data_IF_924076278051
#
_entry.id   IF_924076278051
#
_cell.length_a   1.000
_cell.length_b   1.000
_cell.length_c   1.000
_cell.angle_alpha   90.00
_cell.angle_beta   90.00
_cell.angle_gamma   90.00
#
_symmetry.space_group_name_H-M   'P 1'
#
loop_
_entity.id
_entity.type
_entity.pdbx_description
1 polymer ?
#
# COMPACT_ATOMS: atom_id res chain seq x y z
N UNK A 1 14.42 -9.44 -16.74
CA UNK A 1 15.82 -9.09 -16.27
C UNK A 1 16.13 -9.61 -18.54
N UNK A 2 17.08 -8.61 -19.36
CA UNK A 2 17.07 -8.94 -20.45
C UNK A 2 18.99 -9.10 -21.00
N UNK A 3 19.46 -9.54 -21.71
CA UNK A 3 21.14 -9.61 -22.20
C UNK A 3 21.26 -8.88 -23.06
N UNK A 4 21.86 -8.02 -22.31
CA UNK A 4 22.57 -6.34 -23.03
C UNK A 4 23.91 -6.92 -23.68
N UNK A 5 24.04 -6.76 -24.69
CA UNK A 5 26.17 -6.50 -25.12
C UNK A 5 26.92 -5.26 -25.10
N UNK A 6 27.30 -4.60 -24.68
CA UNK A 6 28.17 -3.91 -24.86
C UNK A 6 29.57 -4.04 -24.76
N UNK A 7 30.32 -3.56 -26.11
CA UNK A 7 31.99 -3.94 -26.21
C UNK A 7 32.16 -5.29 -26.02
N UNK A 8 31.86 -6.06 -26.18
CA UNK A 8 31.88 -7.76 -25.97
C UNK A 8 31.69 -8.51 -24.87
N UNK A 9 31.19 -7.12 -23.60
CA UNK A 9 30.78 -8.19 -22.48
C UNK A 9 29.22 -8.21 -22.52
N UNK A 10 28.76 -9.17 -22.06
CA UNK A 10 27.34 -9.98 -21.62
C UNK A 10 27.00 -9.16 -20.54
N UNK A 11 25.88 -8.47 -20.25
CA UNK A 11 25.59 -8.56 -18.84
C UNK A 11 23.70 -8.49 -18.81
N UNK A 12 23.16 -8.89 -17.43
CA UNK A 12 21.64 -8.76 -17.81
C UNK A 12 21.45 -7.56 -16.97
N UNK A 13 20.44 -6.95 -17.76
CA UNK A 13 19.85 -5.40 -17.44
C UNK A 13 18.45 -6.15 -17.08
N UNK A 14 17.94 -4.89 -16.32
CA UNK A 14 16.35 -4.47 -16.63
C UNK A 14 16.35 -4.29 -17.85
N UNK A 15 15.20 -4.79 -18.45
CA UNK A 15 14.97 -3.48 -19.64
C UNK A 15 14.50 -2.37 -19.41
N UNK A 16 14.74 -1.61 -20.60
CA UNK A 16 14.65 0.09 -20.89
C UNK A 16 12.79 0.33 -20.05
N UNK A 17 13.09 0.78 -19.07
CA UNK A 17 11.37 0.08 -18.63
C UNK A 17 9.95 0.50 -19.95
N UNK A 18 9.88 -0.89 -19.45
CA UNK A 18 8.14 -1.20 -20.28
C UNK A 18 7.45 -0.42 -19.35
N UNK A 19 7.00 1.37 -20.30
CA UNK A 19 6.30 2.44 -19.21
C UNK A 19 5.87 1.76 -18.08
N UNK A 20 7.11 2.33 -17.29
CA UNK A 20 6.50 1.83 -15.37
C UNK A 20 5.50 3.51 -15.33
N UNK A 21 4.39 3.27 -15.86
CA UNK A 21 3.48 3.82 -14.91
C UNK A 21 4.14 4.04 -13.65
N UNK A 22 4.28 4.19 -12.50
CA UNK A 22 4.75 3.37 -11.56
C UNK A 22 3.59 3.59 -10.96
N UNK A 23 2.70 2.47 -10.68
CA UNK A 23 1.81 2.42 -9.94
C UNK A 23 1.14 2.89 -8.71
N UNK A 24 0.60 4.63 -8.67
CA UNK A 24 0.37 5.51 -7.31
C UNK A 24 -0.10 4.08 -6.33
N UNK A 25 0.84 4.59 -5.37
CA UNK A 25 0.44 4.22 -3.76
C UNK A 25 -1.20 3.63 -3.49
N UNK A 26 -2.01 4.74 -4.17
CA UNK A 26 -3.25 4.62 -4.08
C UNK A 26 -4.08 3.66 -5.33
N UNK A 27 -3.25 3.13 -6.24
CA UNK A 27 -4.06 2.28 -7.08
C UNK A 27 -3.44 0.87 -6.67
N UNK A 28 -2.46 0.99 -6.10
CA UNK A 28 -1.58 -0.19 -5.67
C UNK A 28 -2.49 -1.27 -4.12
N UNK A 29 -2.95 0.20 -3.42
CA UNK A 29 -3.60 -0.55 -2.30
C UNK A 29 -5.24 -0.64 -2.89
N UNK A 30 -5.77 0.32 -4.18
CA UNK A 30 -6.80 -0.34 -4.34
C UNK A 30 -7.10 -1.54 -4.40
N UNK A 31 -6.33 -2.41 -5.49
CA UNK A 31 -6.07 -3.70 -6.32
C UNK A 31 -6.27 -4.56 -4.76
N UNK A 32 -5.17 -3.89 -3.67
CA UNK A 32 -5.03 -5.11 -2.27
C UNK A 32 -6.58 -5.29 -1.45
N UNK A 33 -7.07 -4.44 -1.66
CA UNK A 33 -8.35 -3.62 -0.51
C UNK A 33 -9.31 -4.77 -1.59
N UNK A 34 -9.45 -4.46 -2.87
CA UNK A 34 -10.28 -5.63 -3.33
C UNK A 34 -10.03 -7.11 -3.89
N UNK A 35 -8.95 -7.32 -3.43
CA UNK A 35 -8.43 -8.87 -3.73
C UNK A 35 -8.58 -9.47 -2.44
N UNK A 36 -8.66 -9.09 -1.52
CA UNK A 36 -8.41 -9.49 -0.15
C UNK A 36 -9.45 -8.94 0.37
N UNK A 37 -10.18 -10.29 1.73
CA UNK A 37 -11.21 -9.95 2.27
C UNK A 37 -10.40 -9.32 3.83
N UNK A 38 -11.43 -7.81 4.08
CA UNK A 38 -10.35 -7.21 5.55
C UNK A 38 -11.76 -6.78 6.41
N UNK A 39 -11.47 -6.53 7.77
CA UNK A 39 -11.90 -5.84 8.36
C UNK A 39 -11.35 -4.97 8.95
N UNK A 40 -11.73 -3.50 8.77
CA UNK A 40 -10.91 -2.00 9.26
C UNK A 40 -12.08 -1.42 10.51
N UNK A 41 -11.46 -1.71 11.39
CA UNK A 41 -11.98 -0.75 12.44
C UNK A 41 -11.59 0.25 13.58
N UNK A 42 -12.08 1.24 14.32
CA UNK A 42 -11.71 2.42 15.01
C UNK A 42 -11.38 2.04 16.12
N UNK A 43 -10.56 2.38 16.68
CA UNK A 43 -10.19 2.86 17.68
C UNK A 43 -9.20 3.98 18.34
N UNK A 44 -10.01 4.43 18.76
CA UNK A 44 -9.74 6.14 19.23
C UNK A 44 -8.93 6.44 17.57
N UNK A 45 -7.54 7.15 17.78
CA UNK A 45 -7.34 7.92 16.91
C UNK A 45 -6.39 6.89 15.66
N UNK A 46 -6.49 5.73 15.96
CA UNK A 46 -6.33 4.09 15.00
C UNK A 46 -7.38 3.79 14.22
N UNK A 47 -6.85 3.23 13.20
CA UNK A 47 -7.51 2.05 12.02
C UNK A 47 -6.56 1.34 12.59
N UNK A 48 -7.18 0.00 12.52
CA UNK A 48 -7.07 -1.27 12.68
C UNK A 48 -7.59 -2.26 11.56
N UNK A 49 -6.40 -2.35 10.67
CA UNK A 49 -6.87 -3.27 9.69
C UNK A 49 -6.63 -4.77 10.03
N UNK A 50 -7.40 -5.87 9.69
CA UNK A 50 -7.21 -7.30 9.64
C UNK A 50 -7.61 -7.44 8.39
N UNK A 51 -6.70 -8.49 7.87
CA UNK A 51 -6.46 -9.33 6.38
C UNK A 51 -5.85 -10.50 6.64
N UNK A 52 -5.74 -11.23 5.60
CA UNK A 52 -5.04 -12.82 5.32
C UNK A 52 -3.66 -12.61 5.94
N UNK A 53 -3.11 -13.64 6.03
CA UNK A 53 -2.08 -13.63 6.85
C UNK A 53 -0.56 -13.88 6.00
N UNK A 54 0.01 -12.57 6.40
CA UNK A 54 1.78 -12.25 4.72
C UNK A 54 0.97 -10.98 4.13
N UNK A 55 -0.24 -10.47 4.34
CA UNK A 55 -0.57 -9.30 3.46
C UNK A 55 -0.28 -7.53 4.09
N UNK A 56 -0.36 -8.23 5.60
CA UNK A 56 -0.87 -6.35 6.32
C UNK A 56 0.65 -5.32 6.01
N UNK A 57 1.92 -5.87 5.37
CA UNK A 57 3.29 -5.37 4.84
C UNK A 57 2.99 -5.09 3.52
N UNK A 58 2.05 -5.54 2.95
CA UNK A 58 1.95 -5.36 1.40
C UNK A 58 1.12 -4.10 1.61
N UNK A 59 -0.21 -4.15 2.28
CA UNK A 59 -1.19 -2.97 2.27
C UNK A 59 -0.45 -1.54 3.10
N UNK A 60 0.62 -1.70 3.89
CA UNK A 60 1.24 -0.62 4.60
C UNK A 60 1.78 0.18 3.41
N UNK A 61 2.59 -0.56 2.90
CA UNK A 61 3.54 -0.05 1.89
C UNK A 61 2.93 0.77 0.82
N UNK A 62 1.61 -0.11 0.39
CA UNK A 62 0.92 0.75 -0.33
C UNK A 62 0.28 2.03 0.15
N UNK A 63 -0.08 2.03 1.49
CA UNK A 63 -0.73 3.55 1.83
C UNK A 63 0.68 4.38 2.41
N UNK A 64 1.80 4.07 2.53
CA UNK A 64 2.79 4.99 2.89
C UNK A 64 3.23 5.55 1.60
N UNK A 65 3.21 4.47 0.31
CA UNK A 65 3.29 5.80 -0.82
C UNK A 65 2.03 6.28 -1.40
N UNK A 66 0.78 6.14 -0.64
CA UNK A 66 0.21 7.01 -0.93
C UNK A 66 0.28 8.38 -0.13
N UNK A 67 1.07 8.26 0.63
CA UNK A 67 1.16 10.25 1.25
C UNK A 67 0.09 10.78 1.54
N UNK A 68 -0.75 10.23 1.89
CA UNK A 68 -2.12 10.85 2.51
C UNK A 68 -1.76 11.62 3.80
N UNK A 69 -1.69 12.82 3.70
CA UNK A 69 -1.08 13.84 4.76
C UNK A 69 -2.28 13.70 6.12
N UNK A 70 -3.32 13.67 6.14
CA UNK A 70 -4.12 12.64 7.74
C UNK A 70 -3.28 11.04 8.15
N UNK A 71 -2.63 10.65 7.84
CA UNK A 71 -1.83 9.55 8.35
C UNK A 71 -0.46 9.88 9.04
N UNK A 72 -0.32 9.66 10.24
CA UNK A 72 0.58 10.62 10.84
C UNK A 72 1.84 8.90 10.98
N UNK A 73 1.82 7.34 10.17
CA UNK A 73 2.16 6.24 10.11
C UNK A 73 1.59 5.16 10.32
N UNK A 74 1.75 4.04 9.86
CA UNK A 74 1.48 3.08 10.61
C UNK A 74 2.61 1.47 10.51
N UNK A 75 2.24 0.37 11.15
CA UNK A 75 2.69 -0.38 11.58
C UNK A 75 1.92 -1.72 11.10
N UNK A 76 2.99 -2.37 10.48
CA UNK A 76 2.63 -3.42 10.33
C UNK A 76 2.77 -4.83 10.77
N UNK A 77 2.33 -5.77 11.32
CA UNK A 77 2.18 -7.40 11.39
C UNK A 77 2.36 -7.90 10.38
N UNK A 78 1.63 -9.28 10.65
CA UNK A 78 1.42 -10.42 9.39
C UNK A 78 0.11 -10.30 8.90
N UNK A 79 -0.78 -10.41 9.83
CA UNK A 79 -2.49 -10.12 9.31
C UNK A 79 -3.15 -9.58 9.59
N UNK A 80 -2.20 -7.95 10.31
CA UNK A 80 -2.92 -6.95 11.45
C UNK A 80 -1.85 -5.68 10.71
N UNK A 81 -2.58 -4.44 10.63
CA UNK A 81 -2.00 -3.42 10.18
C UNK A 81 -2.90 -2.32 11.09
N UNK A 82 -1.95 -1.51 11.94
CA UNK A 82 -3.00 -0.33 12.52
C UNK A 82 -2.01 1.12 12.09
N UNK A 83 -3.08 1.51 11.90
CA UNK A 83 -2.87 3.10 10.81
C UNK A 83 -2.77 4.02 12.04
N UNK A 84 -1.90 4.96 12.28
CA UNK A 84 -2.08 6.17 13.24
C UNK A 84 -2.57 7.59 12.95
N UNK A 85 -3.68 8.10 12.94
CA UNK A 85 -4.60 9.12 11.97
C UNK A 85 -3.86 10.49 13.25
N UNK A 86 -3.68 11.50 12.58
CA UNK A 86 -3.32 13.15 12.94
C UNK A 86 -4.58 13.09 13.93
N UNK A 87 -5.73 13.58 13.19
CA UNK A 87 -6.91 13.97 14.21
C UNK A 87 -8.08 13.03 13.76
N UNK A 88 -9.35 13.45 14.35
CA UNK A 88 -10.37 12.71 14.63
C UNK A 88 -11.16 12.70 12.92
N UNK A 89 -10.67 14.11 12.41
CA UNK A 89 -11.72 14.45 11.09
C UNK A 89 -10.48 13.71 10.17
N UNK A 90 -9.32 13.59 9.83
CA UNK A 90 -8.73 12.92 9.31
C UNK A 90 -8.87 11.67 9.38
N UNK A 91 -9.17 11.07 11.04
CA UNK A 91 -10.02 9.38 10.73
C UNK A 91 -11.18 9.32 9.99
N UNK A 92 -12.10 9.99 10.33
CA UNK A 92 -13.41 9.99 9.02
C UNK A 92 -13.00 10.16 7.90
N UNK A 93 -11.99 10.60 7.71
CA UNK A 93 -11.78 10.95 5.49
C UNK A 93 -10.86 9.68 5.45
N UNK A 94 -10.09 9.38 6.13
CA UNK A 94 -9.59 8.06 5.71
C UNK A 94 -10.18 6.57 5.80
N UNK A 95 -10.96 6.65 6.97
CA UNK A 95 -12.06 5.55 7.18
C UNK A 95 -12.93 5.65 5.63
N UNK A 96 -13.66 6.40 5.59
CA UNK A 96 -14.71 6.48 3.74
C UNK A 96 -13.70 6.18 2.61
N UNK A 97 -12.46 7.06 2.72
CA UNK A 97 -11.66 6.61 2.20
C UNK A 97 -11.27 5.09 1.44
N UNK A 98 -10.80 4.26 2.69
CA UNK A 98 -10.50 2.83 2.99
C UNK A 98 -12.00 2.03 2.24
N UNK A 99 -12.81 2.51 2.48
CA UNK A 99 -14.13 1.67 2.17
C UNK A 99 -14.08 2.15 1.11
N UNK A 100 -14.33 3.17 0.44
CA UNK A 100 -14.61 3.17 -1.09
C UNK A 100 -13.19 2.91 -1.74
N UNK A 101 -12.11 2.45 -1.22
CA UNK A 101 -11.38 1.31 -1.85
C UNK A 101 -11.88 -0.08 -1.79
N UNK A 102 -12.48 -0.29 -1.09
CA UNK A 102 -12.30 -2.12 -0.54
C UNK A 102 -13.40 -2.36 -1.44
N UNK A 103 -14.51 -1.13 -1.44
CA UNK A 103 -15.32 -1.89 -2.91
C UNK A 103 -15.21 -1.44 -3.89
#
# INVERSE_FOLDING_TARGET
>A
LIKVGRGGVQAYALPSRVDDREISGEERLRQLLRGLPLEIRQSGLLLVVKTIPGSAHAIASALDRAQWREVAGSLAGDDTLFIAVADRTGLQRLWKRLLRLAG
#
